data_IF_287743330519
#
_entry.id   IF_287743330519
#
_cell.length_a   1.000
_cell.length_b   1.000
_cell.length_c   1.000
_cell.angle_alpha   90.00
_cell.angle_beta   90.00
_cell.angle_gamma   90.00
#
_symmetry.space_group_name_H-M   'P 1'
#
loop_
_entity.id
_entity.type
_entity.pdbx_description
1 polymer ?
#
# COMPACT_ATOMS: atom_id res chain seq x y z
N UNK A 1 0.94 16.97 2.80
CA UNK A 1 -0.26 16.87 1.97
C UNK A 1 0.29 16.54 0.52
N UNK A 2 -0.80 15.29 0.26
CA UNK A 2 0.02 14.98 -1.38
C UNK A 2 -1.10 16.40 -2.02
N UNK A 3 -0.45 17.23 -2.59
CA UNK A 3 -0.84 17.91 -3.55
C UNK A 3 -0.97 16.97 -5.04
N UNK A 4 -1.53 16.57 -6.02
CA UNK A 4 -1.55 15.87 -6.98
C UNK A 4 -2.74 16.14 -8.30
N UNK A 5 -2.44 16.35 -9.29
CA UNK A 5 -3.35 16.60 -10.13
C UNK A 5 -3.93 14.97 -10.75
N UNK A 6 -5.22 15.15 -11.44
CA UNK A 6 -6.05 13.99 -12.32
C UNK A 6 -4.68 12.84 -12.97
N UNK A 7 -4.95 11.77 -12.95
CA UNK A 7 -3.69 10.54 -12.68
C UNK A 7 -2.09 10.67 -12.40
N UNK A 8 -1.75 11.63 -11.45
CA UNK A 8 -0.64 11.49 -10.63
C UNK A 8 -0.32 10.66 -9.87
N UNK A 9 -0.92 9.24 -9.96
CA UNK A 9 -0.88 8.40 -9.15
C UNK A 9 -0.91 8.53 -7.46
N UNK A 10 -1.85 9.50 -7.46
CA UNK A 10 -2.32 9.71 -6.14
C UNK A 10 -2.98 8.38 -5.18
N UNK A 11 -3.64 7.29 -6.29
CA UNK A 11 -4.15 6.22 -5.33
C UNK A 11 -2.67 4.99 -5.42
N UNK A 12 -1.70 5.16 -6.58
CA UNK A 12 -0.57 4.23 -5.44
C UNK A 12 0.02 4.80 -5.20
N UNK A 13 0.37 5.94 -4.55
CA UNK A 13 1.07 6.87 -2.97
C UNK A 13 0.26 6.76 -2.11
N UNK A 14 -1.33 6.39 -2.29
CA UNK A 14 -1.98 6.62 -0.78
C UNK A 14 -1.68 4.75 -0.22
N UNK A 15 -1.84 3.80 -1.53
CA UNK A 15 -1.79 2.31 -1.07
C UNK A 15 -0.59 2.24 -0.49
N UNK A 16 0.72 2.88 -1.30
CA UNK A 16 2.00 2.58 -1.06
C UNK A 16 2.15 2.99 0.80
N UNK A 17 1.99 4.59 1.26
CA UNK A 17 1.19 5.15 2.54
C UNK A 17 0.74 3.96 3.41
N UNK A 18 -0.01 3.42 3.33
CA UNK A 18 -0.90 2.12 4.26
C UNK A 18 -0.24 1.29 4.27
N UNK A 19 0.13 0.29 3.23
CA UNK A 19 1.48 -0.91 3.57
C UNK A 19 2.55 -0.31 4.36
N UNK A 20 3.12 0.78 4.17
CA UNK A 20 4.15 1.89 4.66
C UNK A 20 3.75 1.75 6.59
N UNK A 21 2.49 2.20 6.49
CA UNK A 21 1.85 2.30 8.43
C UNK A 21 1.98 0.87 8.84
N UNK A 22 1.04 -0.04 8.00
CA UNK A 22 1.56 -1.42 8.23
C UNK A 22 2.91 -2.00 8.42
N UNK A 23 3.95 -2.21 8.08
CA UNK A 23 5.00 -2.08 8.13
C UNK A 23 5.89 -1.59 9.44
N UNK A 24 5.57 -0.53 10.15
CA UNK A 24 5.27 0.30 10.80
C UNK A 24 4.95 -0.42 12.33
N UNK A 25 4.47 -1.05 12.32
CA UNK A 25 3.57 -1.83 12.91
C UNK A 25 2.04 -1.72 13.52
N UNK A 26 1.47 -0.50 12.48
CA UNK A 26 0.62 0.13 12.94
C UNK A 26 -0.60 -1.21 12.72
N UNK A 27 -1.56 -1.44 13.15
CA UNK A 27 -2.55 -2.05 13.46
C UNK A 27 -3.73 -1.53 12.29
N UNK A 28 -4.28 -2.28 11.28
CA UNK A 28 -5.10 -2.28 10.18
C UNK A 28 -6.56 -1.32 10.55
N UNK A 29 -6.68 -1.63 11.95
CA UNK A 29 -8.06 -1.31 12.15
C UNK A 29 -7.56 0.01 13.05
N UNK A 30 -6.07 0.46 12.88
CA UNK A 30 -6.11 2.03 13.32
C UNK A 30 -5.45 2.99 12.32
N UNK A 31 -5.88 2.72 10.93
CA UNK A 31 -5.67 3.25 10.03
C UNK A 31 -7.01 3.40 9.35
N UNK A 32 -7.75 4.76 9.11
CA UNK A 32 -9.01 5.45 8.51
C UNK A 32 -8.29 6.01 7.14
N UNK A 33 -9.06 5.18 5.73
CA UNK A 33 -8.70 5.83 4.64
C UNK A 33 -10.03 6.45 4.74
N UNK A 34 -10.61 7.62 3.47
CA UNK A 34 -11.61 8.17 3.54
C UNK A 34 -11.66 8.23 1.85
N UNK A 35 -12.59 8.15 1.17
CA UNK A 35 -13.20 7.93 -0.39
C UNK A 35 -14.54 8.54 -0.08
N UNK A 36 -14.86 9.42 -1.68
CA UNK A 36 -15.84 10.12 -1.89
C UNK A 36 -17.03 8.88 -2.22
N UNK A 37 -16.63 7.68 -2.75
CA UNK A 37 -17.72 6.64 -3.24
C UNK A 37 -17.45 5.48 -2.60
N UNK A 38 -17.90 4.31 -2.10
CA UNK A 38 -18.25 2.95 -2.08
C UNK A 38 -17.07 2.25 -3.19
N UNK A 39 -17.31 2.73 -4.20
CA UNK A 39 -16.85 1.79 -5.34
C UNK A 39 -15.65 2.37 -5.33
N UNK A 40 -14.73 3.62 -5.00
CA UNK A 40 -13.05 4.13 -4.93
C UNK A 40 -12.64 3.26 -3.47
N UNK A 41 -13.83 3.23 -2.25
CA UNK A 41 -13.27 2.14 -1.20
C UNK A 41 -12.79 1.11 -1.62
N UNK A 42 -13.63 0.27 -2.08
CA UNK A 42 -13.10 -1.18 -2.68
C UNK A 42 -12.24 -1.02 -3.68
N UNK A 43 -11.89 -0.37 -4.49
CA UNK A 43 -10.74 -0.38 -5.54
C UNK A 43 -9.52 -0.15 -4.86
N UNK A 44 -9.54 0.54 -4.05
CA UNK A 44 -8.51 1.56 -3.09
C UNK A 44 -8.08 0.12 -2.18
N UNK A 45 -8.63 -0.79 -1.64
CA UNK A 45 -8.72 -1.52 -0.92
C UNK A 45 -8.29 -2.75 -1.47
N UNK A 46 -8.60 -3.14 -2.70
CA UNK A 46 -8.13 -4.37 -3.66
C UNK A 46 -6.41 -3.87 -4.09
N UNK A 47 -6.57 -2.69 -3.81
CA UNK A 47 -4.98 -2.37 -4.62
C UNK A 47 -3.83 -2.52 -3.58
N UNK A 48 -4.53 -2.29 -2.39
CA UNK A 48 -3.75 -2.51 -1.02
C UNK A 48 -3.20 -4.09 -1.04
N UNK A 49 -4.35 -5.39 -1.07
CA UNK A 49 -4.37 -6.50 -0.88
C UNK A 49 -3.57 -6.82 -1.99
N UNK A 50 -3.83 -6.64 -3.56
CA UNK A 50 -3.01 -7.13 -4.25
C UNK A 50 -1.71 -6.74 -4.32
N UNK A 51 -1.33 -5.54 -3.56
CA UNK A 51 0.51 -5.65 -3.30
C UNK A 51 0.80 -6.34 -2.48
N UNK A 52 -0.18 -6.62 -1.52
CA UNK A 52 0.17 -7.52 -0.31
C UNK A 52 0.75 -8.73 -0.54
N UNK A 53 -0.26 -9.34 -1.48
CA UNK A 53 -0.61 -10.99 -2.05
C UNK A 53 0.65 -11.10 -3.19
N UNK A 54 0.92 -10.10 -4.03
CA UNK A 54 2.12 -10.40 -5.20
C UNK A 54 3.60 -10.12 -4.06
N UNK A 55 3.89 -9.40 -3.00
CA UNK A 55 4.81 -9.16 -2.20
C UNK A 55 5.08 -10.22 -2.01
N UNK A 56 3.68 -11.55 -1.09
CA UNK A 56 3.62 -12.41 0.13
C UNK A 56 4.34 -13.48 -1.00
N UNK A 57 3.78 -13.40 -2.54
CA UNK A 57 4.24 -14.57 -2.97
C UNK A 57 5.54 -14.66 -4.16
N UNK A 58 5.86 -13.26 -4.28
CA UNK A 58 7.41 -12.93 -5.19
C UNK A 58 7.96 -12.68 -4.69
N UNK A 59 9.20 -13.24 -3.99
CA UNK A 59 10.84 -12.45 -3.37
C UNK A 59 10.96 -11.13 -4.40
N UNK A 60 11.01 -11.34 -6.09
CA UNK A 60 11.12 -10.14 -6.84
C UNK A 60 10.30 -8.51 -6.63
N UNK A 61 8.39 -8.90 -6.26
CA UNK A 61 7.79 -7.99 -6.18
C UNK A 61 8.19 -7.61 -4.10
N UNK A 62 8.04 -8.58 -3.79
CA UNK A 62 8.70 -8.05 -1.98
C UNK A 62 9.73 -7.01 -2.44
N UNK A 63 10.99 -7.29 -2.84
CA UNK A 63 11.72 -6.24 -3.11
C UNK A 63 11.43 -5.20 -3.44
N UNK A 64 10.78 -5.34 -4.48
CA UNK A 64 10.47 -4.25 -5.45
C UNK A 64 9.42 -3.05 -4.32
N UNK A 65 8.47 -3.88 -3.68
CA UNK A 65 7.45 -2.90 -2.69
C UNK A 65 8.48 -2.59 -1.45
N UNK A 66 8.94 -3.41 -0.72
CA UNK A 66 9.88 -2.41 0.08
C UNK A 66 10.61 -1.48 -0.11
N UNK A 67 11.57 -1.49 -1.06
CA UNK A 67 12.10 -0.31 -2.03
C UNK A 67 11.04 0.47 -2.01
N UNK A 68 9.75 0.63 -2.44
CA UNK A 68 8.67 1.84 -2.89
C UNK A 68 8.52 2.56 -1.83
N UNK A 69 8.33 1.18 -1.25
CA UNK A 69 7.71 2.07 0.63
C UNK A 69 9.15 2.58 1.25
N UNK A 70 10.28 2.22 0.88
CA UNK A 70 11.39 2.83 1.75
C UNK A 70 11.29 1.77 3.11
N UNK A 71 11.18 0.62 3.24
CA UNK A 71 11.46 -0.18 4.37
C UNK A 71 12.73 -1.02 3.92
N UNK A 72 13.75 -1.40 4.83
CA UNK A 72 14.38 -2.36 4.54
C UNK A 72 14.55 -3.15 5.35
N UNK A 73 15.16 -4.40 4.57
CA UNK A 73 14.97 -6.15 5.14
C UNK A 73 13.85 -6.83 5.12
N UNK A 74 12.75 -5.96 4.35
CA UNK A 74 11.31 -6.64 3.90
C UNK A 74 11.64 -7.98 3.17
N UNK A 75 10.98 -9.10 3.33
CA UNK A 75 11.27 -10.21 2.02
C UNK A 75 9.54 -10.85 2.04
N UNK A 76 9.41 -11.68 1.08
CA UNK A 76 7.86 -12.09 0.98
C UNK A 76 7.50 -12.67 2.45
N UNK A 77 8.08 -12.86 3.88
CA UNK A 77 7.55 -13.56 4.74
C UNK A 77 7.10 -12.15 5.46
N UNK A 78 7.21 -10.97 5.76
CA UNK A 78 7.16 -9.70 6.17
C UNK A 78 6.21 -8.77 5.83
N UNK A 79 5.64 -9.15 4.57
CA UNK A 79 4.31 -8.83 3.35
C UNK A 79 3.20 -10.10 3.67
#
# INVERSE_FOLDING_TARGET
MILASAGSGKTYALTNRFVKLLTLGAKPERIVALTFTRKAAGEFFDAILHKLANAARDPQAAAKLATEIGVRGFGSKEF
#
